data_IF_639445494274
#
_entry.id   IF_639445494274
#
_cell.length_a   1.000
_cell.length_b   1.000
_cell.length_c   1.000
_cell.angle_alpha   90.00
_cell.angle_beta   90.00
_cell.angle_gamma   90.00
#
_symmetry.space_group_name_H-M   'P 1'
#
loop_
_entity.id
_entity.type
_entity.pdbx_description
1 polymer ?
#
# COMPACT_ATOMS: atom_id res chain seq x y z
N UNK A 1 -9.34 -3.90 -2.27
CA UNK A 1 -9.96 -3.62 -4.10
C UNK A 1 -8.76 -3.54 -5.00
N UNK A 2 -8.52 -4.82 -5.39
CA UNK A 2 -7.30 -4.32 -6.64
C UNK A 2 -8.40 -4.41 -7.82
N UNK A 3 -7.28 -3.38 -8.42
CA UNK A 3 -8.61 -3.00 -10.04
C UNK A 3 -7.69 -3.03 -10.79
N UNK A 4 -8.08 -3.81 -11.62
CA UNK A 4 -6.67 -3.92 -12.96
C UNK A 4 -6.88 -3.60 -13.85
N UNK A 5 -6.02 -2.55 -14.79
CA UNK A 5 -6.71 -1.66 -15.92
C UNK A 5 -5.94 -2.41 -17.58
N UNK A 6 -6.56 -2.54 -18.02
CA UNK A 6 -6.30 -3.04 -19.93
C UNK A 6 -6.27 -2.15 -20.59
N UNK A 7 -4.94 -1.91 -21.28
CA UNK A 7 -4.79 -1.20 -22.01
C UNK A 7 -4.27 -2.28 -23.22
N UNK A 8 -4.94 -2.38 -24.20
CA UNK A 8 -4.81 -3.01 -25.47
C UNK A 8 -6.16 -2.86 -25.98
N UNK A 9 -6.85 -2.55 -27.04
CA UNK A 9 -8.12 -2.96 -27.80
C UNK A 9 -8.98 -2.75 -26.75
N UNK A 10 -9.83 -1.70 -26.33
CA UNK A 10 -11.19 -1.50 -26.11
C UNK A 10 -11.83 -2.39 -26.93
N UNK A 11 -12.30 -4.28 -26.87
CA UNK A 11 -13.28 -4.37 -27.29
C UNK A 11 -14.27 -4.28 -25.11
N UNK A 12 -15.03 -4.08 -25.57
CA UNK A 12 -16.16 -3.68 -24.62
C UNK A 12 -16.30 -4.92 -23.54
N UNK A 13 -15.03 -5.44 -23.05
CA UNK A 13 -14.67 -6.26 -21.92
C UNK A 13 -15.78 -5.69 -20.57
N UNK A 14 -16.88 -5.85 -19.98
CA UNK A 14 -17.37 -5.99 -18.64
C UNK A 14 -16.38 -5.75 -17.44
N UNK A 15 -16.80 -4.57 -16.95
CA UNK A 15 -15.33 -4.55 -15.94
C UNK A 15 -15.62 -6.32 -14.82
N UNK A 16 -14.65 -6.99 -14.39
CA UNK A 16 -14.59 -7.86 -14.07
C UNK A 16 -14.37 -7.83 -12.45
N UNK A 17 -14.99 -7.86 -11.55
CA UNK A 17 -14.54 -7.71 -10.50
C UNK A 17 -14.47 -8.95 -9.10
N UNK A 18 -13.35 -9.42 -9.27
CA UNK A 18 -13.51 -10.86 -8.33
C UNK A 18 -13.43 -10.76 -7.10
N UNK A 19 -14.01 -11.55 -5.81
CA UNK A 19 -14.49 -11.59 -4.79
C UNK A 19 -13.81 -12.83 -4.18
N UNK A 20 -12.72 -12.42 -3.20
CA UNK A 20 -12.28 -13.38 -2.79
C UNK A 20 -10.59 -12.77 -1.90
N UNK A 21 -9.88 -13.44 -1.40
CA UNK A 21 -8.90 -13.65 -0.40
C UNK A 21 -7.71 -13.48 -1.79
N UNK A 22 -6.64 -12.41 -2.00
CA UNK A 22 -5.99 -12.37 -3.07
C UNK A 22 -4.87 -13.33 -3.23
N UNK A 23 -4.51 -14.51 -2.70
CA UNK A 23 -3.87 -15.17 -2.20
C UNK A 23 -4.75 -16.48 -3.16
N UNK A 24 -6.17 -16.42 -3.13
CA UNK A 24 -7.05 -17.99 -4.14
C UNK A 24 -7.17 -17.01 -5.36
N UNK A 25 -7.46 -15.97 -5.08
CA UNK A 25 -7.72 -15.14 -6.60
C UNK A 25 -6.50 -14.85 -7.73
N UNK A 26 -5.37 -14.67 -7.20
CA UNK A 26 -4.03 -14.41 -8.40
C UNK A 26 -4.06 -15.57 -9.33
N UNK A 27 -3.45 -16.45 -8.34
CA UNK A 27 -3.08 -17.67 -9.10
C UNK A 27 -4.46 -18.17 -9.99
N UNK A 28 -5.75 -17.95 -10.25
CA UNK A 28 -6.37 -18.13 -11.12
C UNK A 28 -6.60 -17.21 -12.55
N UNK A 29 -5.19 -16.58 -12.33
CA UNK A 29 -5.50 -15.39 -13.46
C UNK A 29 -4.11 -15.79 -14.50
N UNK A 30 -4.51 -15.36 -15.75
CA UNK A 30 -3.00 -15.92 -16.11
C UNK A 30 -1.92 -15.08 -16.31
N UNK A 31 -0.94 -16.09 -16.43
CA UNK A 31 0.01 -15.01 -16.35
C UNK A 31 0.16 -14.19 -17.41
N UNK A 32 1.54 -12.94 -17.60
CA UNK A 32 1.28 -11.57 -18.16
C UNK A 32 0.43 -11.24 -19.04
N UNK A 33 -0.93 -11.29 -18.18
CA UNK A 33 -2.32 -10.61 -18.43
C UNK A 33 -2.59 -9.11 -17.95
N UNK A 34 -1.83 -8.87 -17.06
CA UNK A 34 -2.07 -7.43 -16.57
C UNK A 34 -1.18 -6.75 -16.89
N UNK A 35 -1.02 -5.45 -17.31
CA UNK A 35 -0.24 -4.47 -17.90
C UNK A 35 -0.14 -3.15 -16.42
N UNK A 36 -0.85 -2.92 -15.69
CA UNK A 36 -0.43 -2.24 -14.60
C UNK A 36 -1.28 -2.94 -13.40
N UNK A 37 -0.55 -2.69 -11.92
CA UNK A 37 -1.26 -2.78 -10.94
C UNK A 37 -1.28 -1.59 -10.07
N UNK A 38 -2.68 -1.41 -9.50
CA UNK A 38 -2.77 -0.46 -8.35
C UNK A 38 -3.34 -0.31 -6.97
N UNK A 39 -2.81 -0.78 -6.47
CA UNK A 39 -3.01 -1.17 -4.97
C UNK A 39 -2.69 -0.61 -3.77
N UNK A 40 -3.49 -0.47 -2.95
CA UNK A 40 -3.38 -0.61 -1.07
C UNK A 40 -3.40 -1.52 -0.38
N UNK A 41 -3.08 -2.50 -0.16
CA UNK A 41 -3.02 -3.69 0.78
C UNK A 41 -3.46 -3.18 2.24
N UNK A 42 -4.03 -4.25 2.63
CA UNK A 42 -3.87 -3.62 4.35
C UNK A 42 -2.86 -3.56 4.82
N UNK A 43 -2.76 -2.28 5.95
CA UNK A 43 -1.43 -2.03 6.53
C UNK A 43 -1.73 -2.45 7.65
N UNK A 44 -0.05 -3.05 7.83
CA UNK A 44 0.23 -3.84 9.27
C UNK A 44 -0.35 -3.11 10.63
N UNK A 45 -1.04 -3.59 11.52
CA UNK A 45 -1.60 -3.68 12.19
C UNK A 45 -2.69 -2.15 12.54
N UNK A 46 -3.08 -1.47 11.26
CA UNK A 46 -4.43 -0.36 11.10
C UNK A 46 -5.53 -0.98 11.17
N UNK A 47 -6.24 -1.89 10.81
CA UNK A 47 -7.28 -2.25 10.75
C UNK A 47 -7.52 -3.85 10.76
N UNK A 48 -8.73 -3.98 11.68
CA UNK A 48 -9.16 -5.12 11.69
C UNK A 48 -10.90 -5.21 10.83
N UNK A 49 -11.01 -5.90 10.03
CA UNK A 49 -11.76 -6.46 9.44
C UNK A 49 -12.65 -7.29 9.71
N UNK A 50 -12.07 -7.91 11.05
CA UNK A 50 -12.91 -9.09 11.49
C UNK A 50 -12.76 -10.22 10.43
N UNK A 51 -12.45 -10.39 9.54
CA UNK A 51 -11.70 -11.94 8.62
C UNK A 51 -11.07 -12.66 9.28
N UNK A 52 -10.94 -14.30 9.34
CA UNK A 52 -10.07 -14.47 10.16
C UNK A 52 -8.69 -14.91 8.94
N UNK A 53 -7.60 -15.08 9.11
CA UNK A 53 -6.28 -14.74 8.62
C UNK A 53 -5.97 -13.79 7.59
N UNK A 54 -6.81 -12.67 7.63
CA UNK A 54 -6.14 -11.54 6.91
C UNK A 54 -4.78 -10.74 6.99
N UNK A 55 -4.81 -10.04 5.82
CA UNK A 55 -3.18 -9.86 5.71
C UNK A 55 -3.16 -8.79 6.32
N UNK A 56 -2.71 -7.67 7.67
CA UNK A 56 -2.03 -6.73 8.32
C UNK A 56 -2.57 -6.74 9.54
N UNK A 57 -2.39 -8.33 10.00
CA UNK A 57 -2.96 -8.84 11.50
C UNK A 57 -1.74 -9.66 12.04
N UNK A 58 -0.38 -9.54 11.34
CA UNK A 58 0.85 -10.74 11.44
C UNK A 58 1.06 -10.31 12.98
N UNK A 59 1.55 -11.38 13.77
CA UNK A 59 2.59 -10.67 14.50
C UNK A 59 3.51 -9.87 14.80
N UNK A 60 4.11 -9.91 13.68
CA UNK A 60 5.48 -8.93 13.68
C UNK A 60 5.27 -8.32 12.19
N UNK A 61 6.32 -7.43 12.17
CA UNK A 61 6.51 -6.24 10.72
C UNK A 61 7.14 -7.65 9.78
N UNK A 62 7.61 -8.43 10.29
CA UNK A 62 8.78 -9.32 9.31
C UNK A 62 7.74 -10.29 9.07
N UNK A 63 6.99 -10.44 9.67
CA UNK A 63 5.82 -11.90 9.04
C UNK A 63 5.10 -10.90 8.43
N UNK A 64 4.75 -9.57 8.42
CA UNK A 64 3.51 -8.86 7.45
C UNK A 64 4.76 -8.72 5.70
N UNK A 65 5.94 -8.53 6.13
CA UNK A 65 6.46 -8.42 4.85
C UNK A 65 6.81 -9.66 4.23
N UNK A 66 6.93 -10.84 4.92
CA UNK A 66 6.93 -12.15 4.11
C UNK A 66 5.62 -12.21 3.11
N UNK A 67 4.54 -12.35 4.10
CA UNK A 67 3.23 -12.15 3.05
C UNK A 67 2.92 -11.47 2.27
N UNK A 68 3.28 -10.20 2.26
CA UNK A 68 3.24 -9.18 1.12
C UNK A 68 4.58 -9.53 -0.03
N UNK A 69 5.42 -10.18 0.39
CA UNK A 69 6.20 -10.71 -0.87
C UNK A 69 5.87 -12.23 -1.46
N UNK A 70 5.30 -12.79 -0.46
CA UNK A 70 4.39 -13.68 -1.39
C UNK A 70 3.29 -13.28 -2.22
N UNK A 71 2.26 -12.54 -2.10
CA UNK A 71 1.57 -12.18 -2.85
C UNK A 71 1.78 -11.22 -3.96
N UNK A 72 2.95 -10.51 -3.78
CA UNK A 72 3.64 -9.79 -4.85
C UNK A 72 4.22 -10.68 -5.75
N UNK A 73 4.91 -12.17 -5.49
CA UNK A 73 5.40 -12.74 -6.57
C UNK A 73 4.25 -13.29 -7.23
N UNK A 74 2.86 -13.50 -7.30
CA UNK A 74 1.68 -13.77 -7.94
C UNK A 74 1.53 -12.94 -8.41
N UNK A 75 1.46 -11.32 -8.16
CA UNK A 75 1.60 -10.19 -8.51
C UNK A 75 2.86 -10.12 -9.51
N UNK A 76 3.60 -10.34 -9.60
CA UNK A 76 4.66 -10.57 -10.58
C UNK A 76 4.35 -11.62 -11.83
N UNK A 77 3.89 -12.79 -11.47
CA UNK A 77 3.56 -13.50 -12.62
C UNK A 77 2.40 -13.30 -13.31
N UNK A 78 1.33 -12.32 -12.68
CA UNK A 78 0.29 -11.95 -13.92
C UNK A 78 0.68 -10.71 -14.51
N UNK A 79 1.58 -10.28 -13.87
CA UNK A 79 2.04 -8.76 -14.51
C UNK A 79 2.99 -9.01 -15.80
N UNK A 80 2.53 -8.35 -17.16
CA UNK A 80 3.26 -7.98 -18.06
C UNK A 80 4.58 -7.78 -17.75
N UNK A 81 5.52 -8.09 -18.63
CA UNK A 81 6.91 -7.74 -18.39
C UNK A 81 7.51 -6.81 -18.87
N UNK A 82 6.75 -5.71 -19.31
CA UNK A 82 6.54 -4.13 -19.62
C UNK A 82 5.54 -3.54 -18.65
N UNK A 83 4.74 -4.19 -17.77
CA UNK A 83 4.05 -3.94 -16.86
C UNK A 83 4.64 -3.28 -15.70
N UNK A 84 3.57 -2.43 -14.66
CA UNK A 84 4.04 -1.67 -13.68
C UNK A 84 2.92 -1.68 -12.29
N UNK A 85 3.71 -1.85 -11.09
CA UNK A 85 2.83 -1.56 -9.87
C UNK A 85 3.19 -0.12 -9.53
N UNK A 86 2.19 0.50 -8.84
CA UNK A 86 1.73 1.74 -7.99
C UNK A 86 1.31 0.98 -6.22
N UNK A 87 2.24 0.87 -5.48
CA UNK A 87 2.04 0.09 -4.31
C UNK A 87 2.36 1.46 -3.51
N UNK A 88 0.72 1.53 -2.78
CA UNK A 88 0.93 2.78 -1.43
C UNK A 88 0.78 1.62 -0.46
N UNK A 89 1.19 2.28 0.23
CA UNK A 89 1.44 2.13 2.14
C UNK A 89 1.37 2.83 3.11
N UNK A 90 0.83 3.21 4.37
CA UNK A 90 0.98 3.35 5.30
C UNK A 90 1.81 3.05 6.24
N UNK A 91 2.42 3.98 6.90
CA UNK A 91 3.26 3.32 8.19
C UNK A 91 2.52 3.85 9.80
N UNK A 92 3.22 3.14 10.31
CA UNK A 92 2.34 3.20 11.90
C UNK A 92 3.45 3.52 12.74
N UNK A 93 3.54 3.47 14.40
CA UNK A 93 4.12 3.75 15.19
C UNK A 93 4.18 2.35 15.91
N UNK A 94 5.04 1.63 17.25
CA UNK A 94 5.57 0.91 17.62
C UNK A 94 4.91 1.64 19.12
N UNK A 95 3.54 1.55 19.56
CA UNK A 95 2.57 1.77 21.38
C UNK A 95 2.90 0.67 22.15
N UNK A 96 2.78 0.77 23.07
CA UNK A 96 2.91 -0.01 24.90
C UNK A 96 1.37 -0.22 24.63
N UNK A 97 0.40 0.72 23.82
CA UNK A 97 -0.88 0.02 24.32
C UNK A 97 -1.32 -1.54 23.17
N UNK A 98 -0.60 -1.17 22.44
CA UNK A 98 -0.72 -2.55 21.45
C UNK A 98 -1.56 -1.78 20.26
N UNK A 99 -2.62 -2.27 19.41
CA UNK A 99 -3.12 -2.24 18.13
C UNK A 99 -4.41 -1.85 18.44
N UNK A 100 -4.65 -1.40 19.68
CA UNK A 100 -5.66 -0.52 20.43
C UNK A 100 -6.68 0.41 20.36
N UNK A 101 -5.92 1.65 19.74
CA UNK A 101 -6.61 3.50 20.33
C UNK A 101 -6.96 3.26 19.11
N UNK A 102 -6.60 2.83 17.75
CA UNK A 102 -7.62 3.26 16.68
C UNK A 102 -9.34 2.40 16.51
N UNK A 103 -9.30 0.99 17.07
CA UNK A 103 -9.55 0.32 17.02
C UNK A 103 -11.06 0.93 18.69
N UNK A 104 -10.88 1.59 19.61
CA UNK A 104 -11.26 2.08 21.08
C UNK A 104 -12.70 2.54 20.31
N UNK A 105 -12.58 3.91 19.10
CA UNK A 105 -13.70 4.69 18.78
C UNK A 105 -14.45 3.70 18.17
N UNK A 106 -14.20 2.87 17.34
CA UNK A 106 -15.40 2.45 16.86
C UNK A 106 -16.05 0.81 17.52
N UNK A 107 -15.59 -0.01 18.50
CA UNK A 107 -15.42 -0.74 18.92
C UNK A 107 -16.68 -0.36 20.54
N UNK A 108 -17.18 1.19 20.26
CA UNK A 108 -17.90 2.12 21.05
C UNK A 108 -19.27 1.72 20.53
N UNK A 109 -19.34 1.48 19.52
CA UNK A 109 -20.85 1.13 19.00
C UNK A 109 -21.36 -0.36 18.67
N UNK A 110 -20.78 -1.43 19.20
CA UNK A 110 -21.01 -2.92 19.26
C UNK A 110 -20.38 -3.31 20.83
N UNK A 111 -22.03 -3.57 21.21
CA UNK A 111 -22.08 -4.53 22.56
C UNK A 111 -20.95 -5.44 22.79
N UNK A 112 -20.46 -5.85 23.99
CA UNK A 112 -20.15 -6.80 24.85
C UNK A 112 -19.47 -7.77 23.94
N UNK A 113 -18.14 -7.60 24.19
CA UNK A 113 -17.41 -8.06 24.22
C UNK A 113 -15.71 -8.30 25.19
N UNK A 114 -15.92 -9.13 26.17
CA UNK A 114 -15.01 -9.14 27.32
C UNK A 114 -13.23 -8.68 26.86
N UNK A 115 -12.74 -8.40 27.85
CA UNK A 115 -11.18 -7.77 28.20
C UNK A 115 -10.19 -8.77 27.40
N UNK A 116 -10.17 -8.95 26.10
CA UNK A 116 -9.04 -9.98 26.01
C UNK A 116 -8.00 -9.03 26.10
N UNK A 117 -7.00 -9.93 27.15
CA UNK A 117 -5.42 -9.52 27.18
C UNK A 117 -4.84 -9.55 26.02
N UNK A 118 -4.81 -7.89 25.93
CA UNK A 118 -3.83 -7.89 24.49
C UNK A 118 -2.47 -7.93 25.03
N UNK A 119 -1.70 -9.07 25.06
CA UNK A 119 -0.17 -9.33 24.77
C UNK A 119 0.27 -8.66 24.18
N UNK A 120 0.98 -7.40 24.62
CA UNK A 120 2.06 -6.48 24.46
C UNK A 120 2.97 -7.46 23.71
N UNK A 121 2.99 -7.20 22.41
CA UNK A 121 3.91 -8.13 21.46
C UNK A 121 5.26 -6.91 21.81
N UNK A 122 5.84 -7.71 21.94
CA UNK A 122 7.17 -6.83 22.29
C UNK A 122 8.21 -7.37 21.20
N UNK A 123 8.42 -6.45 20.09
CA UNK A 123 9.43 -6.38 18.66
C UNK A 123 10.81 -6.36 19.78
N UNK A 124 11.69 -7.60 19.15
CA UNK A 124 12.92 -7.37 19.82
C UNK A 124 14.12 -5.99 19.66
N UNK A 125 13.36 -5.66 18.86
CA UNK A 125 14.52 -4.37 17.83
C UNK A 125 13.92 -3.22 18.06
N UNK A 126 12.84 -3.11 18.19
CA UNK A 126 11.54 -2.07 18.00
C UNK A 126 11.37 -1.71 18.82
N UNK A 127 11.51 -0.24 19.73
CA UNK A 127 11.42 0.60 20.94
C UNK A 127 9.62 0.96 20.57
N UNK A 128 9.22 1.23 22.32
CA UNK A 128 7.90 1.97 22.02
C UNK A 128 8.23 3.41 21.53
N UNK A 129 7.45 3.68 20.43
CA UNK A 129 7.38 4.85 19.59
C UNK A 129 8.22 5.02 18.40
N UNK A 130 8.91 3.92 18.04
CA UNK A 130 9.60 4.04 16.66
C UNK A 130 8.58 4.11 16.06
N UNK A 131 8.91 4.82 14.82
CA UNK A 131 8.57 4.62 13.40
C UNK A 131 8.58 2.87 12.70
N UNK A 132 8.08 2.45 12.82
CA UNK A 132 7.85 1.19 12.32
C UNK A 132 8.89 1.03 10.74
N UNK A 133 8.44 1.84 9.97
CA UNK A 133 8.64 1.64 8.72
C UNK A 133 8.26 0.86 7.80
N UNK A 134 7.21 0.61 7.95
CA UNK A 134 6.55 -0.97 7.17
C UNK A 134 6.43 -0.21 5.43
N UNK A 135 6.30 0.97 5.22
CA UNK A 135 6.64 1.10 3.64
C UNK A 135 7.84 1.28 3.08
N UNK A 136 8.90 1.23 3.44
CA UNK A 136 10.41 1.18 3.11
C UNK A 136 10.57 -0.45 3.56
N UNK A 137 10.10 -0.99 4.37
CA UNK A 137 10.02 -2.80 4.76
C UNK A 137 10.09 -3.65 3.36
N UNK A 138 8.49 -3.35 3.22
CA UNK A 138 7.82 -4.03 2.01
C UNK A 138 8.78 -3.68 0.51
N UNK A 139 9.56 -2.32 0.79
CA UNK A 139 9.42 -1.99 -0.69
C UNK A 139 11.13 -2.84 -0.81
N UNK A 140 12.04 -2.93 0.04
CA UNK A 140 13.35 -3.31 -0.29
C UNK A 140 13.05 -4.50 -0.07
N UNK A 141 12.00 -5.37 0.64
CA UNK A 141 12.11 -6.62 0.75
C UNK A 141 11.52 -7.03 -0.64
N UNK A 142 10.83 -6.27 -1.33
CA UNK A 142 10.18 -6.80 -3.00
C UNK A 142 11.42 -6.65 -3.95
N UNK A 143 12.40 -5.77 -3.77
CA UNK A 143 13.40 -5.29 -4.33
C UNK A 143 14.87 -6.53 -4.17
N UNK A 144 14.72 -7.00 -3.36
CA UNK A 144 15.44 -8.34 -3.07
C UNK A 144 14.75 -9.31 -3.45
N UNK A 145 13.74 -9.32 -3.52
CA UNK A 145 12.65 -10.62 -4.40
C UNK A 145 12.96 -10.33 -5.70
N UNK A 146 13.25 -9.22 -6.39
CA UNK A 146 14.03 -9.62 -7.87
C UNK A 146 12.99 -8.09 -8.20
N UNK A 147 12.13 -7.54 -7.71
CA UNK A 147 11.24 -6.15 -8.35
C UNK A 147 12.93 -5.06 -8.26
N UNK A 148 12.23 -4.42 -9.52
CA UNK A 148 12.92 -2.79 -9.58
C UNK A 148 12.20 -1.95 -8.94
N UNK A 149 12.32 -1.29 -7.74
CA UNK A 149 12.13 -0.57 -7.12
C UNK A 149 12.79 0.91 -7.58
N UNK A 150 11.33 1.41 -9.12
CA UNK A 150 11.90 2.57 -9.63
C UNK A 150 11.55 4.06 -9.26
N UNK A 151 10.99 3.89 -8.16
CA UNK A 151 10.44 5.33 -7.42
C UNK A 151 10.09 5.39 -6.06
N UNK A 152 9.89 6.40 -5.37
CA UNK A 152 9.60 6.85 -4.31
C UNK A 152 8.86 7.75 -4.38
N UNK A 153 7.70 8.03 -4.54
CA UNK A 153 6.53 8.93 -4.79
C UNK A 153 5.90 8.95 -3.38
N UNK A 154 6.14 10.60 -2.66
CA UNK A 154 5.49 11.12 -1.90
C UNK A 154 4.05 11.53 -1.71
N UNK A 155 2.87 10.92 -1.28
CA UNK A 155 1.35 11.33 -1.94
C UNK A 155 1.33 12.85 -0.28
N UNK A 156 1.40 13.71 -0.45
CA UNK A 156 0.99 14.69 0.11
C UNK A 156 -0.24 15.16 0.49
N UNK A 157 -0.56 14.72 1.61
CA UNK A 157 -2.46 15.28 1.83
C UNK A 157 -2.32 16.59 2.62
N UNK A 158 -2.87 17.50 2.27
CA UNK A 158 -2.80 19.22 2.67
C UNK A 158 -3.74 18.65 3.96
N UNK A 159 -5.09 18.02 4.51
CA UNK A 159 -6.14 17.39 5.16
C UNK A 159 -5.69 16.32 5.96
N UNK A 160 -4.88 15.68 6.50
CA UNK A 160 -4.37 14.99 7.02
C UNK A 160 -5.27 14.63 8.48
N UNK A 161 -5.35 13.41 8.84
CA UNK A 161 -6.15 13.05 10.25
C UNK A 161 -5.22 14.08 11.40
N UNK A 162 -6.11 14.77 11.95
CA UNK A 162 -5.67 15.23 13.37
C UNK A 162 -5.14 14.43 14.45
N UNK A 163 -3.48 14.34 15.03
CA UNK A 163 -3.00 13.20 15.75
C UNK A 163 -2.88 14.25 17.53
N UNK A 164 -3.20 13.83 18.24
CA UNK A 164 -3.21 14.37 19.26
C UNK A 164 -1.68 14.23 19.99
N UNK A 165 -0.55 14.09 19.36
CA UNK A 165 0.90 13.92 19.43
C UNK A 165 1.26 15.20 19.48
N UNK A 166 2.37 15.30 20.48
CA UNK A 166 3.30 16.58 20.48
C UNK A 166 4.41 16.44 20.85
N UNK A 167 5.40 15.61 20.62
CA UNK A 167 7.05 15.00 20.43
C UNK A 167 7.10 14.59 19.26
N UNK A 168 6.16 14.59 18.03
CA UNK A 168 7.00 14.34 16.53
C UNK A 168 6.04 15.41 15.73
N UNK A 169 6.18 15.97 14.51
CA UNK A 169 5.13 16.37 13.36
C UNK A 169 3.95 15.09 13.58
N UNK A 170 3.12 15.84 13.25
CA UNK A 170 1.97 15.25 12.29
C UNK A 170 2.13 14.72 11.11
N UNK A 171 2.15 13.37 11.03
CA UNK A 171 2.13 12.65 9.72
C UNK A 171 1.51 13.16 8.70
N UNK A 172 1.46 13.96 7.71
CA UNK A 172 0.90 14.53 6.44
C UNK A 172 1.61 14.08 4.86
N UNK A 173 2.00 12.65 4.97
CA UNK A 173 1.90 11.91 3.55
C UNK A 173 2.04 10.51 4.03
N UNK A 174 1.86 9.70 2.69
CA UNK A 174 1.91 7.99 2.61
C UNK A 174 3.06 7.87 1.42
N UNK A 175 3.85 7.24 1.33
CA UNK A 175 4.50 6.29 0.44
C UNK A 175 3.56 5.41 -0.66
N UNK A 176 3.92 6.06 -2.19
CA UNK A 176 3.24 5.57 -3.71
C UNK A 176 4.92 4.92 -4.09
N UNK A 177 4.93 3.72 -3.73
CA UNK A 177 6.14 3.09 -4.86
C UNK A 177 5.61 2.79 -6.27
N UNK A 178 6.52 3.11 -7.05
CA UNK A 178 7.20 2.40 -8.31
C UNK A 178 7.54 1.21 -8.18
N UNK A 179 7.10 0.28 -8.83
CA UNK A 179 8.23 -1.14 -8.85
C UNK A 179 7.76 -1.87 -10.40
N UNK A 180 8.34 -2.10 -11.04
CA UNK A 180 8.51 -2.75 -12.34
C UNK A 180 9.11 -4.36 -12.22
N UNK A 181 8.78 -4.92 -13.42
CA UNK A 181 9.49 -6.72 -13.36
C UNK A 181 10.30 -6.39 -14.13
N UNK A 182 11.00 -5.52 -15.27
CA UNK A 182 11.92 -5.63 -16.08
C UNK A 182 12.63 -4.10 -16.04
N UNK A 183 13.89 -3.68 -16.68
CA UNK A 183 14.15 -2.69 -16.58
C UNK A 183 13.60 -1.86 -17.56
N UNK A 184 13.19 -2.63 -18.78
CA UNK A 184 12.47 -1.75 -19.56
C UNK A 184 10.94 -1.96 -19.07
N UNK A 185 9.89 -0.95 -19.08
CA UNK A 185 8.97 -1.08 -18.68
C UNK A 185 8.08 0.26 -19.57
N UNK A 186 6.36 0.42 -19.81
CA UNK A 186 5.82 1.38 -20.06
C UNK A 186 5.34 2.14 -19.32
N UNK A 187 5.98 3.52 -19.54
CA UNK A 187 5.56 4.91 -19.17
C UNK A 187 5.77 5.79 -19.76
N UNK A 188 4.45 6.45 -19.97
CA UNK A 188 3.86 7.64 -20.89
C UNK A 188 4.54 8.70 -20.21
N UNK A 189 5.50 9.22 -20.86
CA UNK A 189 6.34 10.38 -19.95
C UNK A 189 5.56 11.75 -20.55
N UNK A 190 5.07 11.27 -22.02
CA UNK A 190 4.31 12.71 -22.20
C UNK A 190 2.74 12.74 -21.78
N UNK A 191 2.23 12.38 -21.85
CA UNK A 191 1.07 12.32 -20.69
C UNK A 191 0.97 12.91 -19.69
N UNK A 192 2.00 12.95 -18.98
CA UNK A 192 2.48 13.46 -17.14
C UNK A 192 3.02 14.61 -17.33
N UNK A 193 3.58 14.96 -18.16
CA UNK A 193 3.96 16.34 -17.91
C UNK A 193 3.10 17.32 -17.23
N UNK A 194 4.09 17.86 -15.90
CA UNK A 194 3.44 19.15 -15.45
C UNK A 194 3.92 20.35 -16.05
N UNK A 195 3.39 21.41 -15.98
CA UNK A 195 3.39 22.79 -16.51
C UNK A 195 4.92 23.35 -16.08
N UNK A 196 5.74 23.94 -16.88
CA UNK A 196 6.33 24.60 -16.72
C UNK A 196 6.62 26.12 -17.07
N UNK A 197 7.29 27.23 -16.48
CA UNK A 197 7.47 28.65 -16.96
C UNK A 197 8.13 28.73 -17.90
N UNK A 198 8.99 28.15 -17.65
CA UNK A 198 10.15 28.36 -19.03
C UNK A 198 10.34 27.29 -19.91
N UNK A 199 9.45 26.27 -20.00
CA UNK A 199 8.89 25.48 -20.85
C UNK A 199 7.67 25.11 -22.07
N UNK A 200 7.59 25.30 -22.90
CA UNK A 200 6.44 25.23 -23.85
C UNK A 200 5.81 23.60 -23.63
N UNK A 201 6.84 22.76 -23.53
CA UNK A 201 6.70 21.19 -23.58
C UNK A 201 6.63 20.53 -22.50
N UNK A 202 6.08 21.77 -21.03
CA UNK A 202 6.90 21.05 -19.93
C UNK A 202 8.03 20.99 -19.27
N UNK A 203 7.53 19.68 -17.98
CA UNK A 203 8.93 19.37 -17.40
C UNK A 203 7.96 17.63 -17.08
N UNK A 204 9.36 17.11 -16.81
CA UNK A 204 8.29 15.42 -16.15
C UNK A 204 7.70 16.01 -14.83
N UNK A 205 7.04 15.17 -14.53
CA UNK A 205 6.23 14.73 -13.26
C UNK A 205 7.37 14.42 -12.12
N UNK A 206 6.61 15.28 -11.29
CA UNK A 206 7.94 15.22 -9.95
C UNK A 206 7.02 14.20 -8.77
N UNK A 207 8.12 13.57 -7.97
CA UNK A 207 7.81 12.82 -7.02
C UNK A 207 7.18 13.02 -6.04
N UNK A 208 6.58 13.87 -5.66
CA UNK A 208 5.76 14.95 -4.63
C UNK A 208 4.19 15.49 -5.39
N UNK A 209 3.49 14.31 -4.84
CA UNK A 209 2.06 14.14 -5.50
C UNK A 209 1.15 15.09 -4.45
N UNK A 210 0.62 16.04 -4.40
CA UNK A 210 -0.09 16.82 -3.38
C UNK A 210 -1.87 16.28 -4.11
N UNK A 211 -2.67 15.49 -3.19
CA UNK A 211 -3.77 14.91 -3.39
C UNK A 211 -4.65 15.37 -2.06
N UNK A 212 -5.91 15.76 -2.28
CA UNK A 212 -6.85 16.08 -1.23
C UNK A 212 -7.31 14.84 -1.17
N UNK A 213 -7.35 13.69 0.01
CA UNK A 213 -8.46 12.60 0.48
C UNK A 213 -9.64 13.79 0.63
N UNK A 214 -10.56 13.84 -0.37
CA UNK A 214 -11.79 14.21 -0.21
C UNK A 214 -12.83 12.76 0.22
N UNK A 215 -13.41 13.00 1.05
CA UNK A 215 -14.31 11.69 1.55
C UNK A 215 -15.74 12.17 -0.21
N UNK A 216 -15.85 10.20 -0.18
CA UNK A 216 -17.51 10.59 -1.13
C UNK A 216 -18.49 10.94 -0.35
N UNK A 217 -19.09 11.97 -0.70
CA UNK A 217 -20.01 12.92 0.00
C UNK A 217 -21.13 11.90 -0.47
#
# INVERSE_FOLDING_TARGET
MVRLAHAGLYTQGADMIHHGDVRTILPTLKAGSVQCVVTSPPYWGLRDYGVTGQIGLEPTPEAYVENMVQVFREVKRVLRDDGTVWLNLGDSYNSTSGFSRANKQWARKGRDGGANDKKEIKHPTLKTKDLIGIPWRVAFALQADGWYLRSDIVWHKPNPMPESVTDRPTKSHEYLFLLTKSVQYYYDAEAVREPAQDSKSGRNLRSVWTINPKPYA
#
